data_IF_052350990481
#
_entry.id   IF_052350990481
#
_cell.length_a   1.000
_cell.length_b   1.000
_cell.length_c   1.000
_cell.angle_alpha   90.00
_cell.angle_beta   90.00
_cell.angle_gamma   90.00
#
_symmetry.space_group_name_H-M   'P 1'
#
loop_
_entity.id
_entity.type
_entity.pdbx_description
1 polymer ?
#
# COMPACT_ATOMS: atom_id res chain seq x y z
N UNK A 1 25.48 -14.34 33.08
CA UNK A 1 25.12 -13.65 33.02
C UNK A 1 24.91 -12.56 31.73
N UNK A 2 26.60 -11.93 31.29
CA UNK A 2 26.34 -11.13 30.07
C UNK A 2 25.80 -11.61 28.67
N UNK A 3 25.94 -12.85 28.63
CA UNK A 3 25.40 -13.53 27.31
C UNK A 3 24.07 -13.62 27.47
N UNK A 4 23.35 -13.39 27.86
CA UNK A 4 21.63 -13.33 28.23
C UNK A 4 21.69 -11.83 28.22
N UNK A 5 22.57 -11.11 28.85
CA UNK A 5 22.51 -9.24 28.19
C UNK A 5 22.70 -8.74 26.79
N UNK A 6 23.41 -9.62 25.89
CA UNK A 6 24.01 -9.32 24.31
C UNK A 6 22.55 -10.23 23.89
N UNK A 7 22.35 -11.10 24.18
CA UNK A 7 21.06 -11.31 23.41
C UNK A 7 19.99 -10.94 23.54
N UNK A 8 19.62 -10.27 24.41
CA UNK A 8 18.45 -9.45 24.90
C UNK A 8 18.46 -8.35 24.21
N UNK A 9 19.83 -7.52 24.17
CA UNK A 9 20.52 -6.22 23.45
C UNK A 9 20.01 -6.52 21.63
N UNK A 10 20.41 -8.12 21.15
CA UNK A 10 20.32 -8.06 20.09
C UNK A 10 19.05 -8.40 19.26
N UNK A 11 18.27 -8.83 19.98
CA UNK A 11 16.76 -8.85 19.83
C UNK A 11 15.92 -7.57 19.63
N UNK A 12 16.35 -6.72 20.66
CA UNK A 12 15.81 -5.63 20.73
C UNK A 12 16.30 -4.57 19.68
N UNK A 13 17.06 -4.56 19.22
CA UNK A 13 17.76 -4.01 17.97
C UNK A 13 17.18 -4.41 16.68
N UNK A 14 16.85 -5.77 16.43
CA UNK A 14 16.56 -5.95 15.40
C UNK A 14 14.47 -6.12 15.05
N UNK A 15 14.34 -5.97 16.24
CA UNK A 15 12.61 -5.03 16.07
C UNK A 15 12.68 -4.06 15.18
N UNK A 16 13.61 -2.99 16.04
CA UNK A 16 13.58 -1.74 15.53
C UNK A 16 13.85 -1.65 13.96
N UNK A 17 14.81 -2.30 13.29
CA UNK A 17 15.41 -2.29 12.02
C UNK A 17 14.05 -3.11 11.22
N UNK A 18 12.29 -3.55 11.88
CA UNK A 18 11.36 -4.33 11.01
C UNK A 18 10.61 -3.36 10.32
N UNK A 19 11.01 -2.29 10.62
CA UNK A 19 9.77 -0.84 9.95
C UNK A 19 9.97 -0.65 8.46
N UNK A 20 9.50 -0.67 7.52
CA UNK A 20 9.46 -0.19 6.08
C UNK A 20 9.26 1.06 6.20
N UNK A 21 9.77 1.32 4.67
CA UNK A 21 9.28 3.02 4.30
C UNK A 21 7.57 2.88 3.76
N UNK A 22 6.84 3.85 3.97
CA UNK A 22 6.00 3.86 3.23
C UNK A 22 6.22 4.36 1.98
N UNK A 23 5.28 3.51 1.35
CA UNK A 23 4.77 3.39 -0.48
C UNK A 23 5.28 3.97 -1.13
N UNK A 24 4.44 5.56 -0.74
CA UNK A 24 4.49 7.20 -1.34
C UNK A 24 4.79 7.76 -0.07
N UNK A 25 6.22 8.20 -0.12
CA UNK A 25 6.68 9.20 0.91
C UNK A 25 6.12 10.78 0.53
N UNK A 26 5.53 11.29 1.55
CA UNK A 26 4.95 12.82 1.52
C UNK A 26 5.96 13.91 2.01
N UNK A 27 6.87 14.80 1.09
CA UNK A 27 6.93 16.02 1.82
C UNK A 27 6.59 17.07 2.39
N UNK A 28 5.63 16.63 3.73
CA UNK A 28 4.59 17.33 4.13
C UNK A 28 4.56 17.19 5.42
N UNK A 29 3.45 17.88 6.21
CA UNK A 29 2.86 17.34 7.29
C UNK A 29 1.46 16.60 6.89
N UNK A 30 1.47 15.29 7.25
CA UNK A 30 0.75 13.97 6.48
C UNK A 30 -0.40 14.25 6.93
N UNK A 31 -1.34 15.06 5.83
CA UNK A 31 -2.55 14.32 5.27
C UNK A 31 -2.98 12.90 4.75
N UNK A 32 -3.78 12.22 5.11
CA UNK A 32 -3.40 10.75 4.05
C UNK A 32 -4.92 11.25 3.27
N UNK A 33 -4.40 11.53 1.83
CA UNK A 33 -5.10 12.32 1.00
C UNK A 33 -6.25 10.68 0.78
N UNK A 34 -6.86 10.72 0.45
CA UNK A 34 -8.58 10.29 -0.12
C UNK A 34 -7.59 9.27 -1.31
N UNK A 35 -7.78 8.13 -1.37
CA UNK A 35 -7.11 6.79 -2.29
C UNK A 35 -8.02 6.83 -3.64
N UNK A 36 -7.74 7.82 -4.53
CA UNK A 36 -7.90 7.79 -6.30
C UNK A 36 -7.24 7.00 -6.70
N UNK A 37 -7.95 6.09 -7.68
CA UNK A 37 -7.00 5.65 -8.82
C UNK A 37 -7.66 5.32 -10.04
N UNK A 38 -7.83 5.86 -11.31
CA UNK A 38 -8.49 6.00 -12.82
C UNK A 38 -7.47 5.39 -13.47
N UNK A 39 -8.36 4.29 -14.00
CA UNK A 39 -7.60 3.08 -14.97
C UNK A 39 -8.38 3.75 -16.32
N UNK A 40 -7.77 4.46 -17.44
CA UNK A 40 -8.47 5.07 -18.49
C UNK A 40 -7.77 4.54 -19.77
N UNK A 41 -8.81 4.55 -20.97
CA UNK A 41 -8.55 3.53 -21.84
C UNK A 41 -8.48 1.77 -21.70
N UNK A 42 -9.50 1.65 -20.68
CA UNK A 42 -9.40 0.46 -20.20
C UNK A 42 -10.20 -1.07 -20.71
N UNK A 43 -9.55 -1.62 -20.68
CA UNK A 43 -10.74 -2.84 -21.18
C UNK A 43 -11.39 -3.78 -20.23
N UNK A 44 -12.36 -3.62 -19.84
CA UNK A 44 -12.95 -4.06 -18.24
C UNK A 44 -13.98 -5.35 -18.62
N UNK A 45 -13.32 -6.59 -18.07
CA UNK A 45 -14.40 -7.86 -18.62
C UNK A 45 -14.70 -7.96 -17.32
N UNK A 46 -15.82 -8.05 -17.01
CA UNK A 46 -17.02 -7.79 -15.98
C UNK A 46 -17.44 -8.94 -15.47
N UNK A 47 -17.42 -10.56 -17.14
CA UNK A 47 -17.98 -11.89 -16.94
C UNK A 47 -18.07 -12.03 -18.64
N UNK A 48 -18.26 -13.21 -18.53
CA UNK A 48 -17.77 -14.31 -19.92
C UNK A 48 -18.74 -13.61 -21.19
N UNK A 49 -19.54 -12.90 -20.41
CA UNK A 49 -20.64 -12.46 -21.36
C UNK A 49 -20.36 -10.54 -22.37
N UNK A 50 -19.77 -10.34 -20.78
CA UNK A 50 -19.89 -8.96 -20.88
C UNK A 50 -18.38 -7.82 -20.34
N UNK A 51 -17.90 -7.70 -21.70
CA UNK A 51 -16.87 -6.71 -21.76
C UNK A 51 -16.64 -5.09 -22.28
N UNK A 52 -16.19 -4.43 -21.56
CA UNK A 52 -16.67 -2.53 -21.87
C UNK A 52 -14.96 -2.53 -22.27
N UNK A 53 -14.91 -1.87 -23.17
CA UNK A 53 -13.72 -1.42 -24.37
C UNK A 53 -13.44 0.07 -23.83
N UNK A 54 -12.22 0.84 -23.80
CA UNK A 54 -11.95 2.10 -23.89
C UNK A 54 -12.54 2.58 -22.76
N UNK A 55 -13.28 1.87 -21.55
CA UNK A 55 -13.73 2.47 -20.67
C UNK A 55 -12.71 3.49 -19.41
N UNK A 56 -13.25 4.17 -18.51
CA UNK A 56 -12.28 4.33 -17.38
C UNK A 56 -13.04 4.01 -16.26
N UNK A 57 -12.21 3.54 -15.39
CA UNK A 57 -12.78 2.71 -14.33
C UNK A 57 -12.02 3.32 -12.89
N UNK A 58 -12.87 4.04 -12.13
CA UNK A 58 -12.17 4.77 -10.50
C UNK A 58 -12.39 3.94 -9.45
N UNK A 59 -11.21 4.14 -8.80
CA UNK A 59 -11.39 3.49 -7.33
C UNK A 59 -11.28 4.45 -6.26
N UNK A 60 -12.38 4.59 -5.27
CA UNK A 60 -11.97 5.24 -4.53
C UNK A 60 -12.21 4.71 -2.85
N UNK A 61 -11.08 4.82 -2.34
CA UNK A 61 -10.17 4.25 -0.88
C UNK A 61 -10.92 2.50 -1.09
N UNK A 62 -10.74 1.99 -2.26
CA UNK A 62 -10.49 0.60 -1.90
C UNK A 62 -11.87 0.36 -2.99
N UNK A 63 -13.20 1.02 -3.49
CA UNK A 63 -14.16 0.84 -3.90
C UNK A 63 -14.22 1.21 -5.22
N UNK A 64 -15.08 0.44 -6.22
CA UNK A 64 -15.29 0.76 -7.32
C UNK A 64 -16.39 1.62 -7.25
N UNK A 65 -16.40 3.12 -8.00
CA UNK A 65 -17.45 4.18 -8.18
C UNK A 65 -17.57 4.71 -9.43
#
# INVERSE_FOLDING_TARGET
MKKWLLLATFKTAFVVFCFSQTTFPVNGVADVPSKYYAFTNATIVKDAEHTVSNATLIIKDGKIV
#
